data_IF_335225874938
#
_entry.id   IF_335225874938
#
_cell.length_a   1.000
_cell.length_b   1.000
_cell.length_c   1.000
_cell.angle_alpha   90.00
_cell.angle_beta   90.00
_cell.angle_gamma   90.00
#
_symmetry.space_group_name_H-M   'P 1'
#
loop_
_entity.id
_entity.type
_entity.pdbx_description
1 polymer ?
#
# COMPACT_ATOMS: atom_id res chain seq x y z
N UNK A 1 36.95 24.86 -29.94
CA UNK A 1 36.27 24.00 -28.67
C UNK A 1 35.64 22.96 -28.28
N UNK A 2 36.68 22.65 -26.81
CA UNK A 2 36.02 21.19 -26.75
C UNK A 2 34.18 20.68 -26.79
N UNK A 3 34.25 19.30 -26.66
CA UNK A 3 33.08 18.52 -27.00
C UNK A 3 32.15 18.87 -25.39
N UNK A 4 30.64 19.28 -24.87
CA UNK A 4 30.43 19.40 -24.50
C UNK A 4 30.01 17.43 -23.46
N UNK A 5 30.28 17.38 -22.33
CA UNK A 5 29.97 15.65 -22.10
C UNK A 5 29.04 15.70 -21.06
N UNK A 6 28.39 14.76 -21.12
CA UNK A 6 27.32 14.71 -20.09
C UNK A 6 27.37 14.27 -18.60
N UNK A 7 26.99 14.38 -17.66
CA UNK A 7 27.43 13.67 -15.97
C UNK A 7 28.13 12.50 -15.93
N UNK A 8 27.45 11.59 -16.83
CA UNK A 8 28.26 10.36 -17.59
C UNK A 8 30.02 10.09 -17.83
N UNK A 9 30.11 11.32 -18.43
CA UNK A 9 31.55 11.19 -18.71
C UNK A 9 31.93 11.09 -20.75
N UNK A 10 30.65 10.61 -20.60
CA UNK A 10 30.34 10.43 -22.77
C UNK A 10 30.11 11.87 -23.45
N UNK A 11 30.43 11.66 -24.35
CA UNK A 11 30.27 12.85 -25.49
C UNK A 11 28.52 13.40 -25.70
N UNK A 12 28.26 14.26 -25.27
CA UNK A 12 27.32 15.09 -25.52
C UNK A 12 26.39 16.26 -26.11
N UNK A 13 25.74 16.32 -26.86
CA UNK A 13 25.37 17.99 -27.90
C UNK A 13 25.08 19.07 -26.88
N UNK A 14 25.89 19.62 -27.12
CA UNK A 14 25.85 21.06 -26.03
C UNK A 14 24.11 21.23 -25.60
N UNK A 15 23.21 21.47 -26.28
CA UNK A 15 21.94 21.73 -26.15
C UNK A 15 21.37 20.48 -25.08
N UNK A 16 21.52 19.66 -25.39
CA UNK A 16 21.25 18.20 -24.88
C UNK A 16 21.55 18.26 -23.11
N UNK A 17 22.28 18.55 -22.93
CA UNK A 17 23.59 18.24 -21.54
C UNK A 17 22.62 19.82 -20.87
N UNK A 18 22.28 21.15 -21.96
CA UNK A 18 22.15 22.39 -21.00
C UNK A 18 20.26 21.89 -20.75
N UNK A 19 19.78 21.40 -21.64
CA UNK A 19 17.87 20.78 -21.45
C UNK A 19 17.92 20.43 -20.50
N UNK A 20 19.14 18.87 -20.03
CA UNK A 20 19.18 17.95 -18.82
C UNK A 20 19.34 18.93 -17.68
N UNK A 21 19.62 20.04 -17.33
CA UNK A 21 20.37 20.72 -16.36
C UNK A 21 18.85 21.46 -15.87
N UNK A 22 18.78 22.22 -17.25
CA UNK A 22 17.05 23.03 -16.67
C UNK A 22 16.45 22.41 -16.16
N UNK A 23 16.04 20.88 -16.95
CA UNK A 23 14.95 20.03 -16.21
C UNK A 23 14.76 19.62 -14.74
N UNK A 24 16.51 19.58 -14.39
CA UNK A 24 17.22 19.02 -12.94
C UNK A 24 16.61 20.08 -12.56
N UNK A 25 17.43 21.49 -12.54
CA UNK A 25 16.75 22.63 -11.76
C UNK A 25 15.37 22.83 -11.30
N UNK A 26 14.41 22.89 -12.58
CA UNK A 26 13.19 22.58 -12.12
C UNK A 26 12.26 21.83 -11.24
N UNK A 27 12.95 20.79 -11.23
CA UNK A 27 12.64 19.12 -10.82
C UNK A 27 12.75 19.49 -9.20
N UNK A 28 14.19 20.01 -9.26
CA UNK A 28 14.32 20.32 -7.61
C UNK A 28 13.33 21.62 -6.65
N UNK A 29 13.50 22.62 -7.78
CA UNK A 29 12.74 23.82 -7.34
C UNK A 29 10.88 23.38 -6.99
N UNK A 30 10.69 22.34 -8.05
CA UNK A 30 9.46 22.39 -7.87
C UNK A 30 8.48 21.39 -6.52
N UNK A 31 10.33 20.73 -6.17
CA UNK A 31 10.81 19.57 -5.03
C UNK A 31 10.49 20.39 -3.46
N UNK A 32 11.17 21.39 -3.44
CA UNK A 32 11.10 22.73 -2.62
C UNK A 32 10.08 23.32 -2.57
N UNK A 33 8.78 23.92 -3.16
CA UNK A 33 8.14 24.25 -3.32
C UNK A 33 6.59 23.40 -2.69
N UNK A 34 7.00 22.46 -2.88
CA UNK A 34 6.02 21.09 -2.47
C UNK A 34 6.57 21.30 -0.81
N UNK A 35 7.92 20.23 -0.78
CA UNK A 35 8.06 20.80 0.78
C UNK A 35 7.43 21.57 1.54
N UNK A 36 7.52 23.21 0.99
CA UNK A 36 7.35 24.34 1.84
C UNK A 36 5.70 24.23 1.92
N UNK A 37 4.92 24.19 1.04
CA UNK A 37 3.56 23.71 0.85
C UNK A 37 3.09 23.28 2.16
N UNK A 38 3.82 21.92 1.82
CA UNK A 38 3.68 20.74 3.47
C UNK A 38 3.64 21.28 4.34
N UNK A 39 4.69 22.21 5.16
CA UNK A 39 5.08 22.81 5.48
C UNK A 39 4.19 23.67 6.17
N UNK A 40 3.63 24.33 5.51
CA UNK A 40 2.81 25.62 5.64
C UNK A 40 1.07 24.42 6.03
N UNK A 41 1.03 23.62 5.60
CA UNK A 41 -0.41 22.94 5.53
C UNK A 41 -0.48 21.78 7.10
N UNK A 42 0.99 21.62 7.36
CA UNK A 42 1.12 21.14 8.80
C UNK A 42 1.04 21.99 9.80
N UNK A 43 1.26 23.18 9.71
CA UNK A 43 1.07 24.45 10.79
C UNK A 43 -0.02 25.00 10.88
N UNK A 44 -1.19 24.92 10.43
CA UNK A 44 -2.50 25.07 10.02
C UNK A 44 -3.40 24.30 10.94
N UNK A 45 -2.82 23.01 11.17
CA UNK A 45 -3.67 22.07 11.46
C UNK A 45 -4.09 21.88 13.08
N UNK A 46 -5.05 22.84 13.53
CA UNK A 46 -6.16 22.63 14.39
C UNK A 46 -6.03 20.94 15.23
N UNK A 47 -5.33 20.58 16.13
CA UNK A 47 -4.53 19.48 16.90
C UNK A 47 -6.56 18.87 17.42
N UNK A 48 -7.43 18.15 16.06
CA UNK A 48 -8.96 17.38 16.77
C UNK A 48 -8.68 16.59 15.48
N UNK A 49 -8.32 15.21 16.62
CA UNK A 49 -8.45 13.62 15.68
C UNK A 49 -9.28 13.30 15.49
N UNK A 50 -10.78 14.35 15.20
CA UNK A 50 -12.02 13.73 15.15
C UNK A 50 -11.85 12.67 13.71
N UNK A 51 -12.72 11.70 13.77
CA UNK A 51 -13.17 11.16 12.59
C UNK A 51 -12.40 9.05 13.03
N UNK A 52 -13.00 8.16 11.80
CA UNK A 52 -12.66 7.11 12.26
C UNK A 52 -11.05 6.70 11.68
N UNK A 53 -10.34 5.67 12.08
CA UNK A 53 -9.30 4.81 11.42
C UNK A 53 -9.48 4.00 11.66
N UNK A 54 -8.32 3.09 10.49
CA UNK A 54 -8.43 1.51 10.40
C UNK A 54 -6.87 1.60 11.15
N UNK A 55 -7.44 0.91 12.34
CA UNK A 55 -6.29 -0.05 13.02
C UNK A 55 -5.90 -1.15 13.14
N UNK A 56 -4.51 -1.73 12.96
CA UNK A 56 -4.41 -3.24 13.12
C UNK A 56 -4.25 -3.14 14.79
N UNK A 57 -4.82 -4.11 15.43
CA UNK A 57 -4.76 -3.62 16.84
C UNK A 57 -3.83 -4.33 17.86
N UNK A 58 -3.19 -5.33 17.00
CA UNK A 58 -1.94 -5.82 17.27
C UNK A 58 -0.65 -4.96 17.46
N UNK A 59 -0.82 -4.36 15.81
CA UNK A 59 0.17 -3.60 16.01
C UNK A 59 0.51 -2.05 16.72
N UNK A 60 -0.92 -1.52 17.00
CA UNK A 60 -0.80 -0.30 17.88
C UNK A 60 -0.66 -0.91 19.42
N UNK A 61 -1.13 -2.03 19.23
CA UNK A 61 -0.90 -2.38 21.12
C UNK A 61 0.37 -2.42 21.57
N UNK A 62 1.43 -3.23 20.34
CA UNK A 62 2.52 -3.64 20.12
C UNK A 62 3.71 -1.91 20.63
N UNK A 63 3.33 -1.11 19.90
CA UNK A 63 3.69 0.27 19.66
C UNK A 63 3.56 1.93 20.48
N UNK A 64 2.50 1.12 21.21
CA UNK A 64 1.90 2.29 22.31
C UNK A 64 2.58 2.25 23.98
N UNK A 65 3.96 1.69 23.17
CA UNK A 65 5.22 2.16 24.22
C UNK A 65 6.24 2.89 23.94
N UNK A 66 6.69 3.53 24.92
CA UNK A 66 7.79 4.63 24.83
C UNK A 66 9.12 3.46 25.05
N UNK A 67 9.52 4.01 23.69
CA UNK A 67 11.14 3.41 22.99
C UNK A 67 12.50 3.44 24.19
N UNK A 68 11.86 4.64 24.97
CA UNK A 68 13.44 5.13 25.06
C UNK A 68 13.41 5.10 27.14
N UNK A 69 12.26 5.02 27.75
CA UNK A 69 12.21 5.15 29.44
C UNK A 69 10.67 3.37 29.17
N UNK A 70 10.58 2.89 28.36
CA UNK A 70 9.25 1.89 28.46
C UNK A 70 8.11 2.08 29.31
N UNK A 71 7.89 3.70 29.16
CA UNK A 71 6.47 3.77 30.08
C UNK A 71 5.42 3.39 28.98
N UNK A 72 4.32 3.62 29.31
CA UNK A 72 3.11 2.98 28.71
C UNK A 72 2.72 4.62 27.70
N UNK A 73 2.18 4.71 26.68
CA UNK A 73 1.96 6.17 25.83
C UNK A 73 0.41 5.72 25.43
N UNK A 74 -0.17 7.09 25.94
CA UNK A 74 -1.81 7.33 26.01
C UNK A 74 -2.11 8.17 25.28
N UNK A 75 -3.03 7.72 24.23
CA UNK A 75 -3.55 8.64 22.79
C UNK A 75 -3.90 9.73 23.06
N UNK A 76 -4.17 9.97 24.56
CA UNK A 76 -4.43 11.42 24.91
C UNK A 76 -3.25 12.33 24.62
N UNK A 77 -2.59 11.98 24.56
CA UNK A 77 -1.01 13.02 24.08
C UNK A 77 -0.38 12.88 22.66
N UNK A 78 -1.45 12.73 21.84
CA UNK A 78 -1.32 12.36 20.74
C UNK A 78 -1.16 14.11 20.01
N UNK A 79 -0.04 14.41 19.48
CA UNK A 79 0.61 15.41 19.36
C UNK A 79 0.00 15.92 17.53
N UNK A 80 0.37 14.67 16.72
CA UNK A 80 0.28 14.87 15.20
C UNK A 80 -0.21 13.58 15.35
N UNK A 81 -1.17 13.72 13.44
CA UNK A 81 -1.14 12.45 12.81
C UNK A 81 -0.80 12.56 11.13
N UNK A 82 -0.15 10.95 11.15
CA UNK A 82 0.22 11.50 9.35
C UNK A 82 -0.18 10.38 8.94
N UNK A 83 -1.10 11.19 7.74
CA UNK A 83 -2.10 9.72 7.01
C UNK A 83 -0.77 9.20 6.00
N UNK A 84 -0.63 8.01 5.57
CA UNK A 84 -0.53 6.66 4.22
C UNK A 84 -1.37 6.13 3.82
N UNK A 85 -2.65 7.08 3.34
CA UNK A 85 -3.46 6.07 2.92
C UNK A 85 -4.61 5.67 4.03
N UNK A 86 -4.73 4.56 4.10
CA UNK A 86 -5.74 3.94 5.13
C UNK A 86 -5.17 3.77 6.45
N UNK A 87 -3.73 4.03 6.17
CA UNK A 87 -2.70 4.10 7.46
C UNK A 87 -2.52 5.12 8.20
N UNK A 88 -2.51 4.89 9.87
CA UNK A 88 -1.82 6.39 10.15
C UNK A 88 -1.05 6.21 10.98
N UNK A 89 0.21 6.60 11.20
CA UNK A 89 1.35 7.04 12.21
C UNK A 89 0.92 8.77 12.97
N UNK A 90 0.82 8.20 14.42
CA UNK A 90 0.42 8.63 15.48
C UNK A 90 2.19 8.59 16.10
N UNK A 91 1.90 10.66 16.81
CA UNK A 91 3.06 11.24 17.28
C UNK A 91 2.18 11.58 18.88
N UNK A 92 3.25 10.58 19.36
CA UNK A 92 2.39 10.92 20.91
C UNK A 92 3.53 11.06 21.81
N UNK A 93 3.36 11.87 22.90
CA UNK A 93 4.14 12.29 23.60
C UNK A 93 4.76 11.65 24.98
N UNK A 94 5.60 11.15 25.23
CA UNK A 94 5.71 10.17 26.32
C UNK A 94 5.68 11.20 27.80
N UNK A 95 4.98 11.27 28.71
CA UNK A 95 4.72 11.92 29.77
C UNK A 95 6.20 11.63 30.76
N UNK A 96 6.81 10.49 30.57
CA UNK A 96 8.04 10.79 31.46
C UNK A 96 8.92 11.33 31.23
N UNK A 97 9.13 10.97 30.02
CA UNK A 97 10.53 11.06 29.52
C UNK A 97 10.62 12.26 28.13
N UNK A 98 9.48 12.78 27.59
CA UNK A 98 8.43 13.56 26.92
C UNK A 98 9.18 13.43 25.61
N UNK A 99 9.68 12.14 25.32
CA UNK A 99 10.00 11.69 24.15
C UNK A 99 8.46 12.10 23.10
N UNK A 100 8.74 12.48 21.59
CA UNK A 100 7.81 12.29 21.02
C UNK A 100 8.22 10.87 19.93
N UNK A 101 7.04 9.89 20.21
CA UNK A 101 7.04 8.75 19.49
C UNK A 101 6.44 8.50 18.85
N UNK A 102 6.38 7.67 17.45
CA UNK A 102 6.02 7.36 16.37
C UNK A 102 4.92 6.14 16.47
N UNK A 103 4.02 5.87 16.47
CA UNK A 103 3.08 4.73 16.91
C UNK A 103 2.31 4.91 15.64
N UNK A 104 3.09 3.59 14.56
CA UNK A 104 1.95 3.11 13.75
C UNK A 104 0.93 2.52 13.85
N UNK A 105 0.04 2.90 13.03
CA UNK A 105 -1.77 1.87 13.24
C UNK A 105 -1.84 0.42 12.41
N UNK A 106 -0.88 0.44 11.52
CA UNK A 106 -0.86 -1.02 10.37
C UNK A 106 0.60 -1.08 10.11
N UNK A 107 0.60 -2.65 10.05
CA UNK A 107 1.85 -2.76 9.51
C UNK A 107 2.49 -2.58 8.43
N UNK A 108 3.96 -2.04 8.51
CA UNK A 108 4.92 -1.99 6.99
C UNK A 108 5.24 -2.49 6.70
N UNK A 109 5.42 -2.85 5.26
CA UNK A 109 5.55 -3.89 4.15
C UNK A 109 6.91 -3.19 3.22
N UNK A 110 7.99 -3.58 3.90
CA UNK A 110 9.63 -3.48 2.91
C UNK A 110 9.28 -4.33 1.62
N UNK A 111 9.32 -3.66 0.70
CA UNK A 111 9.37 -4.12 -0.42
C UNK A 111 10.70 -4.20 -0.74
N UNK A 112 11.11 -5.56 -1.05
CA UNK A 112 12.73 -5.71 -2.28
C UNK A 112 12.55 -4.73 -3.23
N UNK A 113 13.67 -3.93 -3.69
CA UNK A 113 13.89 -3.19 -4.80
C UNK A 113 13.27 -2.22 -5.00
N UNK A 114 11.98 -1.83 -4.08
CA UNK A 114 11.42 -0.42 -4.17
C UNK A 114 11.73 0.29 -2.79
N UNK A 115 12.19 1.32 -3.57
CA UNK A 115 12.19 2.87 -1.84
C UNK A 115 11.14 3.39 -1.43
N UNK A 116 9.78 2.63 -1.47
CA UNK A 116 8.99 3.17 -1.44
C UNK A 116 8.01 2.12 -0.32
N UNK A 117 7.88 2.20 0.78
CA UNK A 117 6.71 1.11 1.86
C UNK A 117 5.81 1.10 1.23
N UNK A 118 5.20 0.00 1.65
CA UNK A 118 3.74 -0.36 1.88
C UNK A 118 3.07 -0.47 2.94
N UNK A 119 2.00 -0.50 3.16
CA UNK A 119 0.82 -0.24 4.43
C UNK A 119 0.15 -1.80 4.14
N UNK A 120 0.48 -2.46 4.87
CA UNK A 120 -0.46 -3.76 5.10
C UNK A 120 -2.15 -3.60 5.11
N UNK A 121 -2.73 -2.33 5.62
CA UNK A 121 -4.27 -2.17 5.48
C UNK A 121 -4.42 -1.84 3.98
N UNK A 122 -3.25 -0.77 3.30
CA UNK A 122 -3.79 -0.48 1.62
C UNK A 122 -3.32 -1.70 0.97
N UNK A 123 -3.13 -2.50 1.47
CA UNK A 123 -2.67 -3.90 0.46
C UNK A 123 -4.17 -4.48 0.31
N UNK A 124 -4.34 -4.66 2.08
CA UNK A 124 -5.69 -5.55 2.19
C UNK A 124 -6.89 -4.97 1.37
N UNK A 125 -7.08 -3.39 1.65
CA UNK A 125 -8.50 -2.76 0.68
C UNK A 125 -8.41 -3.25 -0.57
N UNK A 126 -6.62 -2.89 -1.19
CA UNK A 126 -6.76 -3.13 -2.66
C UNK A 126 -6.72 -4.28 -3.17
N UNK A 127 -6.52 -5.38 -2.33
CA UNK A 127 -7.45 -6.94 -2.41
C UNK A 127 -8.78 -6.86 -2.27
N UNK A 128 -9.37 -6.35 -1.55
CA UNK A 128 -10.98 -6.22 -1.57
C UNK A 128 -11.91 -5.48 -2.49
N UNK A 129 -11.10 -4.90 -2.84
CA UNK A 129 -11.09 -3.44 -3.82
C UNK A 129 -11.71 -4.52 -5.56
N UNK A 130 -10.33 -5.40 -5.73
CA UNK A 130 -10.09 -5.88 -6.77
C UNK A 130 -11.13 -7.44 -6.81
N UNK A 131 -11.45 -8.04 -5.09
CA UNK A 131 -12.26 -9.12 -5.34
C UNK A 131 -14.09 -8.91 -5.27
N UNK A 132 -14.55 -7.25 -4.93
CA UNK A 132 -15.24 -6.84 -5.25
C UNK A 132 -15.68 -5.87 -6.46
N UNK A 133 -15.06 -5.68 -7.74
CA UNK A 133 -14.81 -4.94 -8.57
C UNK A 133 -15.38 -3.86 -8.06
N UNK A 134 -14.97 -3.19 -7.06
CA UNK A 134 -14.85 -1.55 -6.55
C UNK A 134 -13.60 -1.12 -6.91
N UNK A 135 -14.35 0.21 -7.24
CA UNK A 135 -12.91 0.97 -7.49
C UNK A 135 -12.55 2.16 -6.74
N UNK A 136 -11.90 3.02 -6.69
CA UNK A 136 -11.02 4.05 -6.03
C UNK A 136 -12.41 5.02 -5.17
N UNK A 137 -13.40 5.72 -6.48
CA UNK A 137 -14.26 6.49 -6.22
C UNK A 137 -15.03 5.66 -5.52
N UNK A 138 -15.36 4.50 -5.63
CA UNK A 138 -16.36 3.97 -4.91
C UNK A 138 -15.81 3.16 -3.28
N UNK A 139 -14.95 3.06 -3.04
CA UNK A 139 -13.98 2.97 -1.94
C UNK A 139 -14.01 4.23 -1.08
N UNK A 140 -13.89 5.34 -1.80
CA UNK A 140 -13.79 6.47 -1.05
C UNK A 140 -14.80 6.98 -0.56
N UNK A 141 -15.55 6.70 -1.66
CA UNK A 141 -17.47 7.34 -1.08
C UNK A 141 -17.77 6.33 0.29
N UNK A 142 -17.75 4.92 0.23
CA UNK A 142 -18.09 4.42 1.46
C UNK A 142 -17.25 4.42 2.64
N UNK A 143 -15.81 4.98 2.56
CA UNK A 143 -15.26 5.39 3.86
C UNK A 143 -15.20 6.69 4.49
N UNK A 144 -15.33 7.68 3.42
CA UNK A 144 -15.76 8.90 3.59
C UNK A 144 -17.15 9.10 4.14
N UNK A 145 -18.35 8.36 4.01
CA UNK A 145 -19.20 8.61 4.77
C UNK A 145 -19.04 7.69 6.68
N UNK A 146 -17.83 7.00 6.37
CA UNK A 146 -17.90 6.68 8.00
C UNK A 146 -17.04 7.43 8.68
N UNK A 147 -16.36 8.60 8.05
CA UNK A 147 -15.94 9.91 8.52
C UNK A 147 -14.60 9.12 8.68
N UNK A 148 -14.16 8.03 8.12
CA UNK A 148 -12.75 7.80 7.86
C UNK A 148 -11.91 8.49 6.37
N UNK A 149 -10.70 8.87 6.61
CA UNK A 149 -10.00 9.87 5.44
C UNK A 149 -10.13 8.76 3.82
N UNK A 150 -9.94 9.76 3.05
CA UNK A 150 -10.43 9.63 1.99
C UNK A 150 -8.81 9.04 1.52
N UNK A 151 -8.37 8.32 0.95
CA UNK A 151 -7.33 7.34 -0.04
C UNK A 151 -7.12 7.96 -1.00
N UNK A 152 -5.72 8.34 -1.79
CA UNK A 152 -5.21 8.90 -2.95
C UNK A 152 -5.21 7.78 -3.80
N UNK A 153 -5.97 7.62 -4.95
CA UNK A 153 -5.68 6.77 -5.85
C UNK A 153 -4.12 6.55 -6.50
N UNK A 154 -3.41 6.93 -6.40
CA UNK A 154 -2.42 6.54 -6.71
C UNK A 154 -1.60 5.30 -5.54
N UNK A 155 -2.26 5.57 -4.15
CA UNK A 155 -1.86 4.51 -3.24
C UNK A 155 -2.50 3.09 -3.56
N UNK A 156 -3.77 3.50 -3.67
CA UNK A 156 -4.60 1.94 -4.01
C UNK A 156 -4.38 1.46 -5.34
N UNK A 157 -3.33 2.06 -6.46
CA UNK A 157 -3.00 1.38 -7.78
C UNK A 157 -2.09 0.58 -7.18
N UNK A 158 -1.22 1.56 -6.57
CA UNK A 158 0.29 1.14 -6.38
C UNK A 158 -0.36 -0.44 -5.51
N UNK A 159 -0.80 -0.67 -4.57
CA UNK A 159 -1.00 -1.48 -3.81
C UNK A 159 -1.96 -2.65 -4.89
N UNK A 160 -3.00 -2.35 -5.90
CA UNK A 160 -3.16 -3.39 -6.45
C UNK A 160 -2.02 -4.00 -7.53
N UNK A 161 -1.18 -2.85 -8.28
CA UNK A 161 -0.15 -3.99 -9.20
C UNK A 161 0.81 -4.68 -8.39
N UNK A 162 0.82 -4.29 -7.02
CA UNK A 162 1.57 -5.21 -6.50
C UNK A 162 1.14 -6.73 -6.20
N UNK A 163 0.03 -6.63 -5.58
CA UNK A 163 -1.09 -7.49 -5.59
C UNK A 163 -1.49 -8.77 -6.82
N UNK A 164 -1.21 -8.33 -8.04
CA UNK A 164 -2.02 -8.50 -9.00
C UNK A 164 -0.95 -9.75 -9.31
N UNK A 165 0.36 -9.79 -9.62
CA UNK A 165 0.72 -11.15 -9.54
C UNK A 165 0.64 -12.21 -9.06
N UNK A 166 0.06 -12.12 -7.54
CA UNK A 166 -0.49 -13.22 -6.28
C UNK A 166 -1.50 -13.47 -6.56
N UNK A 167 -2.31 -12.72 -7.32
CA UNK A 167 -3.67 -12.96 -7.33
C UNK A 167 -3.95 -13.87 -8.65
N UNK A 168 -3.12 -13.38 -9.86
CA UNK A 168 -3.10 -14.19 -11.09
C UNK A 168 -2.31 -15.46 -10.78
N UNK A 169 -1.38 -15.64 -10.27
CA UNK A 169 -0.92 -16.91 -9.22
C UNK A 169 -2.18 -17.96 -8.82
N UNK A 170 -2.61 -17.53 -8.07
CA UNK A 170 -3.96 -17.95 -7.53
C UNK A 170 -4.67 -18.32 -8.14
N UNK A 171 -5.30 -17.63 -9.50
CA UNK A 171 -6.34 -18.18 -10.16
C UNK A 171 -5.60 -18.90 -10.97
N UNK A 172 -4.65 -18.93 -11.46
CA UNK A 172 -3.98 -20.38 -12.64
C UNK A 172 -3.99 -21.36 -11.27
N UNK A 173 -3.69 -21.24 -10.35
CA UNK A 173 -3.51 -22.39 -9.62
C UNK A 173 -4.96 -23.02 -9.37
N UNK A 174 -6.00 -22.23 -9.10
CA UNK A 174 -7.07 -22.64 -8.75
C UNK A 174 -7.98 -22.69 -10.17
N UNK A 175 -7.71 -22.87 -11.37
CA UNK A 175 -8.08 -23.21 -12.70
C UNK A 175 -7.34 -24.22 -12.74
N UNK A 176 -5.96 -24.47 -12.14
CA UNK A 176 -5.76 -26.02 -12.82
C UNK A 176 -6.26 -27.09 -11.91
N UNK A 177 -6.24 -26.66 -10.99
CA UNK A 177 -7.40 -27.91 -9.80
C UNK A 177 -8.43 -28.33 -10.23
N UNK A 178 -9.53 -27.42 -11.13
CA UNK A 178 -10.29 -27.58 -11.04
C UNK A 178 -10.10 -28.17 -12.27
N UNK A 179 -9.27 -28.15 -13.42
CA UNK A 179 -9.64 -28.87 -14.71
C UNK A 179 -9.00 -30.22 -14.15
N UNK A 180 -8.02 -30.77 -13.25
CA UNK A 180 -7.49 -32.13 -12.79
C UNK A 180 -8.88 -32.69 -12.24
N UNK A 181 -9.56 -31.69 -11.57
CA UNK A 181 -10.93 -32.51 -10.68
C UNK A 181 -12.06 -32.83 -11.58
N UNK A 182 -11.94 -31.99 -12.63
CA UNK A 182 -13.13 -32.33 -13.39
C UNK A 182 -12.89 -33.71 -14.63
N UNK A 183 -11.02 -33.71 -15.33
CA UNK A 183 -11.24 -34.67 -15.19
C UNK A 183 -10.99 -36.15 -15.12
N UNK A 184 -10.36 -35.47 -13.33
CA UNK A 184 -11.04 -37.36 -12.66
C UNK A 184 -12.44 -37.72 -12.48
N UNK A 185 -13.21 -36.53 -12.34
CA UNK A 185 -14.65 -37.10 -12.68
C UNK A 185 -14.87 -37.61 -13.63
N UNK A 186 -14.39 -37.05 -14.75
CA UNK A 186 -15.18 -37.65 -16.00
C UNK A 186 -14.43 -39.29 -16.25
N UNK A 187 -13.74 -39.26 -15.96
CA UNK A 187 -12.82 -40.72 -15.80
C UNK A 187 -13.33 -41.52 -14.78
N UNK A 188 -13.95 -41.10 -13.79
CA UNK A 188 -14.26 -41.99 -12.87
C UNK A 188 -16.27 -42.65 -13.44
N UNK A 189 -17.09 -41.35 -13.97
CA UNK A 189 -17.91 -41.50 -14.67
C UNK A 189 -18.01 -42.63 -15.70
N UNK A 190 -17.21 -42.86 -16.78
CA UNK A 190 -17.12 -43.50 -17.31
C UNK A 190 -16.58 -44.74 -17.56
N UNK A 191 -15.75 -44.90 -16.30
CA UNK A 191 -15.37 -46.28 -15.62
C UNK A 191 -16.57 -47.04 -14.86
N UNK A 192 -17.44 -46.31 -14.68
CA UNK A 192 -18.67 -46.32 -13.93
C UNK A 192 -20.26 -47.06 -15.20
N UNK A 193 -19.79 -46.22 -16.28
CA UNK A 193 -20.87 -46.75 -16.98
C UNK A 193 -20.13 -47.97 -17.67
N UNK A 194 -18.81 -48.22 -17.72
CA UNK A 194 -18.45 -49.49 -18.76
C UNK A 194 -19.08 -50.96 -17.80
N UNK A 195 -18.54 -50.30 -16.32
CA UNK A 195 -19.27 -51.71 -15.35
C UNK A 195 -20.65 -51.87 -15.17
N UNK A 196 -21.53 -51.15 -16.02
CA UNK A 196 -22.94 -51.29 -16.16
C UNK A 196 -23.29 -52.07 -17.76
N UNK A 197 -22.65 -51.89 -18.46
CA UNK A 197 -23.14 -52.86 -19.99
C UNK A 197 -22.51 -54.02 -19.71
N UNK A 198 -21.90 -54.31 -19.04
CA UNK A 198 -21.54 -56.47 -18.86
C UNK A 198 -22.59 -57.06 -18.29
N UNK A 199 -23.75 -56.19 -18.36
CA UNK A 199 -24.66 -57.12 -17.31
C UNK A 199 -25.93 -57.17 -18.21
N UNK A 200 -26.04 -56.98 -19.71
CA UNK A 200 -27.18 -57.18 -20.04
C UNK A 200 -26.41 -58.75 -21.31
N UNK A 201 -26.40 -59.84 -21.10
CA UNK A 201 -26.55 -61.17 -21.98
C UNK A 201 -25.87 -61.88 -20.73
N UNK A 202 -27.13 -62.55 -20.62
CA UNK A 202 -27.68 -63.31 -19.23
C UNK A 202 -29.20 -64.46 -20.07
#
# INVERSE_FOLDING_TARGET
MPPARAKSGRFAKKGEVERRKKFSEHAKELNAIRQAKKKLQDEDRELQSVGTRFIDLAVLANNLWCKTCNASLTLKNMEKEIHRGLASILHVRCVTCLDLVQVPTSKLIRVPNSSYPLWSVNMKAATGCVDSGVGHEQLNTLITSMNIPAVNHHTIKRSEARIGPAIEQHANESIKRALLEEKRLTEDANRATHSRGVRIGS
#
